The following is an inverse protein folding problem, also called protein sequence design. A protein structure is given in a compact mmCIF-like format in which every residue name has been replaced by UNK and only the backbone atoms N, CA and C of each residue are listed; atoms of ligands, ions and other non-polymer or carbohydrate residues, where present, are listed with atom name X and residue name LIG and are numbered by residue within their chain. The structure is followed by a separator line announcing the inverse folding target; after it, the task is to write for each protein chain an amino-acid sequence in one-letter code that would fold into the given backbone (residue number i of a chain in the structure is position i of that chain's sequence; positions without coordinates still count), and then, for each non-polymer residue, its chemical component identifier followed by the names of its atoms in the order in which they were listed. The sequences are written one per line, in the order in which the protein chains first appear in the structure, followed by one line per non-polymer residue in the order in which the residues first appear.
data_IF_161325416669
#
_entry.id   IF_161325416669
#
_cell.length_a   1.000
_cell.length_b   1.000
_cell.length_c   1.000
_cell.angle_alpha   90.00
_cell.angle_beta   90.00
_cell.angle_gamma   90.00
#
_symmetry.space_group_name_H-M   'P 1'
#
loop_
_entity.id
_entity.type
_entity.pdbx_description
1 polymer ?
#
# COMPACT_ATOMS: atom_id res chain seq x y z
N UNK A 1 7.52 5.05 -4.82
CA UNK A 1 6.80 5.24 -3.72
C UNK A 1 7.36 5.80 -2.53
N UNK A 2 8.60 5.83 -1.80
CA UNK A 2 9.31 6.76 -0.78
C UNK A 2 8.63 8.40 -1.11
N UNK A 3 8.91 8.84 -2.12
CA UNK A 3 8.57 10.15 -2.26
C UNK A 3 7.31 10.46 -1.77
N UNK A 4 6.46 9.72 -2.53
CA UNK A 4 5.04 9.96 -2.62
C UNK A 4 4.74 9.86 -1.01
N UNK A 5 4.90 8.92 -0.12
CA UNK A 5 4.27 8.73 1.12
C UNK A 5 5.49 9.66 2.26
N UNK A 6 6.71 10.34 1.73
CA UNK A 6 6.93 11.36 2.26
C UNK A 6 5.83 12.41 2.32
N UNK A 7 5.81 12.90 0.88
CA UNK A 7 5.07 14.43 0.90
C UNK A 7 3.34 13.72 1.68
N UNK A 8 2.35 12.82 1.50
CA UNK A 8 1.66 13.10 2.24
C UNK A 8 1.78 12.79 3.48
N UNK A 9 2.90 12.18 4.49
CA UNK A 9 2.94 12.35 5.38
C UNK A 9 3.45 13.74 6.51
N UNK A 10 4.34 14.52 5.10
CA UNK A 10 4.30 16.24 5.47
C UNK A 10 3.02 16.95 5.25
N UNK A 11 2.05 16.69 4.52
CA UNK A 11 0.80 16.90 4.01
C UNK A 11 -0.19 16.63 5.50
N UNK A 12 -0.24 15.28 5.90
CA UNK A 12 -0.34 15.15 7.77
C UNK A 12 -0.48 15.82 8.78
N UNK A 13 1.13 16.05 8.97
CA UNK A 13 1.64 16.84 9.91
C UNK A 13 1.01 18.20 9.60
N UNK A 14 1.56 19.10 8.62
CA UNK A 14 0.72 20.00 7.77
C UNK A 14 -0.58 20.45 8.71
N UNK A 15 -1.81 19.54 8.04
CA UNK A 15 -2.87 19.00 8.83
C UNK A 15 -3.18 19.38 10.10
N UNK A 16 -2.53 18.48 10.95
CA UNK A 16 -2.31 18.45 12.19
C UNK A 16 -1.94 19.93 13.11
N UNK A 17 -1.11 20.12 12.72
CA UNK A 17 -0.85 21.48 13.10
C UNK A 17 -1.78 22.27 13.04
N UNK A 18 -2.00 22.66 11.72
CA UNK A 18 -3.49 23.26 11.90
C UNK A 18 -4.18 23.55 12.12
N UNK A 19 -4.86 22.04 12.60
CA UNK A 19 -5.93 21.62 13.54
C UNK A 19 -5.52 21.81 15.20
N UNK A 20 -4.67 21.66 15.33
CA UNK A 20 -3.65 21.99 16.72
C UNK A 20 -4.30 23.48 16.89
N UNK A 21 -3.98 24.39 16.30
CA UNK A 21 -3.66 25.96 16.30
C UNK A 21 -4.85 26.17 16.15
N UNK A 22 -5.91 25.80 15.41
CA UNK A 22 -7.36 26.46 15.46
C UNK A 22 -8.20 25.90 16.56
N UNK A 23 -7.96 24.24 17.39
CA UNK A 23 -8.45 24.32 18.89
C UNK A 23 -7.75 25.40 19.73
N UNK A 24 -6.62 25.71 19.32
CA UNK A 24 -6.08 26.89 20.01
C UNK A 24 -6.45 28.22 20.27
N UNK A 25 -7.04 28.14 19.19
CA UNK A 25 -7.83 29.79 18.84
C UNK A 25 -9.34 29.87 19.18
N UNK A 26 -9.94 28.95 19.34
CA UNK A 26 -11.41 28.26 19.54
C UNK A 26 -11.20 28.29 20.99
N UNK A 27 -10.30 28.13 21.72
CA UNK A 27 -10.17 28.29 23.46
C UNK A 27 -10.02 29.52 24.05
N UNK A 28 -9.44 30.24 23.07
CA UNK A 28 -8.62 32.02 23.24
C UNK A 28 -9.99 32.69 22.86
N UNK A 29 -11.00 32.56 22.14
CA UNK A 29 -11.61 32.83 21.72
C UNK A 29 -13.24 32.95 23.11
N UNK A 30 -13.36 31.83 23.08
CA UNK A 30 -14.28 31.34 24.04
C UNK A 30 -14.00 31.83 25.76
N UNK A 31 -12.60 32.12 26.05
CA UNK A 31 -11.95 32.94 27.01
C UNK A 31 -12.27 34.04 27.47
N UNK A 32 -12.04 35.25 26.03
CA UNK A 32 -12.03 36.03 25.77
C UNK A 32 -14.01 36.74 26.07
N UNK A 33 -14.66 35.83 25.57
CA UNK A 33 -16.13 35.76 25.22
C UNK A 33 -16.80 36.04 26.90
N UNK A 34 -15.83 34.82 27.29
CA UNK A 34 -16.52 34.45 29.02
C UNK A 34 -16.16 36.00 29.38
N UNK A 35 -14.92 36.53 29.41
CA UNK A 35 -14.09 38.10 30.14
C UNK A 35 -15.15 39.19 29.63
N UNK A 36 -15.73 39.36 28.87
CA UNK A 36 -16.45 40.61 28.11
C UNK A 36 -17.87 40.54 28.42
N UNK A 37 -18.20 39.64 29.23
CA UNK A 37 -19.75 39.14 29.42
C UNK A 37 -20.49 40.45 30.07
N UNK A 38 -19.39 41.40 31.19
CA UNK A 38 -20.25 41.81 32.54
C UNK A 38 -19.55 43.08 31.94
N UNK A 39 -19.38 43.58 30.83
CA UNK A 39 -18.54 45.50 30.09
C UNK A 39 -19.47 45.40 29.22
N UNK A 40 -20.44 47.19 29.97
CA UNK A 40 -21.28 47.83 28.90
C UNK A 40 -21.05 48.24 27.49
N UNK A 41 -19.90 47.64 26.93
CA UNK A 41 -19.73 48.16 26.04
C UNK A 41 -19.09 46.79 24.98
N UNK A 42 -19.91 45.51 25.63
CA UNK A 42 -19.46 44.20 24.94
C UNK A 42 -20.69 43.80 24.53
N UNK A 43 -22.16 44.26 23.47
CA UNK A 43 -22.50 43.80 23.04
C UNK A 43 -22.16 43.79 21.72
N UNK A 44 -21.65 44.73 21.06
CA UNK A 44 -20.82 44.58 19.40
C UNK A 44 -19.96 43.62 19.62
N UNK A 45 -18.53 43.82 20.95
CA UNK A 45 -17.54 43.08 20.72
C UNK A 45 -17.95 41.75 20.94
N UNK A 46 -18.98 41.12 21.35
CA UNK A 46 -19.59 39.64 21.23
C UNK A 46 -20.02 39.45 20.35
N UNK A 47 -20.90 40.23 19.46
CA UNK A 47 -21.25 39.74 18.61
C UNK A 47 -19.99 39.57 17.07
N UNK A 48 -19.18 40.40 17.14
CA UNK A 48 -17.59 40.12 16.46
C UNK A 48 -17.57 39.09 16.48
N UNK A 49 -17.30 38.39 17.96
CA UNK A 49 -16.41 37.28 18.34
C UNK A 49 -17.66 35.98 18.28
N UNK A 50 -18.98 35.92 18.10
CA UNK A 50 -19.91 35.00 17.77
C UNK A 50 -19.35 34.38 16.26
N UNK A 51 -19.24 35.31 15.61
CA UNK A 51 -18.76 35.33 13.52
C UNK A 51 -17.51 34.90 13.93
N UNK A 52 -16.14 35.34 14.75
CA UNK A 52 -15.02 33.90 14.74
C UNK A 52 -15.04 32.90 14.64
N UNK A 53 -16.08 32.54 16.23
CA UNK A 53 -16.20 31.63 16.61
C UNK A 53 -16.88 30.53 15.27
N UNK A 54 -17.71 31.05 14.69
CA UNK A 54 -18.16 30.59 13.25
C UNK A 54 -17.49 30.07 12.16
N UNK A 55 -16.83 31.01 11.96
CA UNK A 55 -15.61 30.67 11.13
C UNK A 55 -14.16 29.79 11.67
N UNK A 56 -14.11 29.71 12.42
CA UNK A 56 -12.91 29.17 13.20
C UNK A 56 -13.57 27.64 13.46
N UNK A 57 -14.60 27.14 13.79
CA UNK A 57 -15.75 25.96 13.53
C UNK A 57 -15.21 25.16 12.32
N UNK A 58 -16.12 26.45 11.00
CA UNK A 58 -15.84 25.94 9.91
C UNK A 58 -14.23 25.72 9.38
N UNK A 59 -13.54 26.53 9.87
CA UNK A 59 -11.65 26.23 9.62
C UNK A 59 -11.76 24.70 10.22
N UNK A 60 -12.10 24.36 11.25
CA UNK A 60 -11.37 23.41 11.89
C UNK A 60 -12.06 21.53 11.31
N UNK A 61 -13.23 22.08 10.88
CA UNK A 61 -14.69 21.08 10.11
C UNK A 61 -13.57 20.78 8.56
N UNK A 62 -13.49 21.79 8.22
CA UNK A 62 -12.64 21.69 7.10
C UNK A 62 -10.72 21.26 6.93
N UNK A 63 -10.14 21.44 7.91
CA UNK A 63 -9.11 20.51 8.80
C UNK A 63 -9.33 19.24 9.11
N UNK A 64 -10.33 18.84 9.50
CA UNK A 64 -11.34 17.17 9.59
C UNK A 64 -11.26 16.96 8.43
N UNK A 65 -11.97 17.18 7.28
CA UNK A 65 -12.08 16.73 6.22
C UNK A 65 -10.81 16.61 5.49
N UNK A 66 -9.64 17.38 5.43
CA UNK A 66 -8.26 17.18 4.74
C UNK A 66 -7.65 16.33 5.44
N UNK A 67 -7.91 16.02 6.76
CA UNK A 67 -6.86 14.96 7.58
C UNK A 67 -7.61 13.83 6.88
N UNK A 68 -9.33 13.66 6.81
CA UNK A 68 -9.92 12.54 5.99
C UNK A 68 -9.61 11.88 4.47
N UNK A 69 -8.93 13.18 3.88
CA UNK A 69 -8.77 13.26 2.62
C UNK A 69 -6.81 12.55 2.87
N UNK A 70 -6.31 12.75 3.59
CA UNK A 70 -4.88 12.26 3.38
C UNK A 70 -4.95 11.53 3.86
N UNK A 71 -5.57 10.66 4.75
CA UNK A 71 -5.81 9.48 5.03
C UNK A 71 -6.27 8.60 4.02
N UNK A 72 -6.90 9.14 3.45
CA UNK A 72 -7.63 7.83 2.02
C UNK A 72 -6.73 8.01 1.06
N UNK A 73 -5.49 8.98 0.85
CA UNK A 73 -4.75 8.80 -0.18
C UNK A 73 -3.74 8.36 0.55
N UNK A 74 -3.31 7.89 1.60
CA UNK A 74 -2.14 7.07 2.13
C UNK A 74 -2.79 5.77 2.20
N UNK A 75 -3.56 5.16 2.48
CA UNK A 75 -4.49 3.59 2.02
C UNK A 75 -4.55 3.43 0.55
N UNK A 76 -4.93 4.31 -0.01
CA UNK A 76 -4.89 4.37 -1.63
C UNK A 76 -3.45 3.78 -2.11
N UNK A 77 -2.24 4.55 -1.54
CA UNK A 77 -0.92 4.17 -2.03
C UNK A 77 -0.39 2.98 -1.07
N UNK A 78 -0.87 2.81 -0.16
CA UNK A 78 -0.31 1.25 0.34
C UNK A 78 -1.34 0.13 -0.75
N UNK A 79 -2.71 0.25 -0.97
CA UNK A 79 -2.99 -0.68 -1.64
C UNK A 79 -2.53 -0.40 -2.92
N UNK A 80 -1.90 0.33 -3.41
CA UNK A 80 -1.07 0.51 -5.00
C UNK A 80 0.02 -0.27 -4.72
N UNK A 81 1.14 0.09 -3.67
CA UNK A 81 2.11 -0.44 -3.30
C UNK A 81 1.71 -2.06 -3.16
N UNK A 82 1.00 -2.56 -2.25
CA UNK A 82 0.48 -4.17 -2.04
C UNK A 82 0.08 -5.01 -3.47
N UNK A 83 -0.68 -4.35 -4.01
CA UNK A 83 -1.25 -4.92 -5.59
C UNK A 83 0.49 -4.66 -6.23
N UNK A 84 1.08 -4.17 -6.53
CA UNK A 84 2.20 -3.45 -7.31
C UNK A 84 3.04 -5.13 -6.55
N UNK A 85 3.65 -5.34 -5.70
CA UNK A 85 4.24 -6.45 -4.70
C UNK A 85 3.48 -7.75 -5.24
N UNK A 86 2.51 -7.85 -5.16
CA UNK A 86 1.33 -9.18 -4.77
C UNK A 86 2.10 -9.42 -6.52
N UNK A 87 1.79 -8.27 -7.87
CA UNK A 87 1.79 -8.49 -9.18
C UNK A 87 3.75 -9.59 -8.99
N UNK A 88 4.69 -8.26 -8.65
CA UNK A 88 5.89 -9.14 -8.95
C UNK A 88 6.19 -10.66 -8.04
N UNK A 89 5.53 -10.64 -6.88
CA UNK A 89 5.40 -12.29 -6.32
C UNK A 89 5.30 -13.02 -6.73
N UNK A 90 3.92 -12.85 -7.53
CA UNK A 90 3.18 -14.06 -9.00
C UNK A 90 4.28 -13.74 -10.05
N UNK A 91 4.68 -13.20 -10.14
CA UNK A 91 5.77 -13.09 -11.35
C UNK A 91 6.85 -14.23 -11.14
N UNK A 92 7.05 -14.15 -9.97
CA UNK A 92 8.51 -14.66 -9.24
C UNK A 92 8.32 -16.14 -9.42
N UNK A 93 6.94 -16.35 -8.54
CA UNK A 93 6.26 -17.82 -8.47
C UNK A 93 6.50 -18.46 -9.96
N UNK A 94 5.48 -18.00 -10.75
CA UNK A 94 5.74 -18.61 -11.68
C UNK A 94 6.85 -18.91 -12.67
N UNK A 95 7.96 -18.04 -12.52
CA UNK A 95 9.61 -18.36 -12.81
C UNK A 95 9.91 -19.55 -12.30
N UNK A 96 9.59 -19.22 -10.46
CA UNK A 96 10.06 -20.60 -9.88
C UNK A 96 9.45 -22.17 -10.78
N UNK A 97 8.28 -21.94 -10.68
CA UNK A 97 7.01 -22.69 -10.91
C UNK A 97 7.44 -23.70 -12.56
N UNK A 98 8.15 -22.78 -13.35
CA UNK A 98 8.57 -23.38 -14.66
C UNK A 98 9.81 -24.04 -14.82
N UNK A 99 10.92 -22.85 -13.87
CA UNK A 99 12.63 -23.45 -13.88
C UNK A 99 12.95 -24.32 -12.41
N UNK A 100 12.08 -24.94 -11.60
CA UNK A 100 12.40 -25.16 -10.40
C UNK A 100 12.52 -26.58 -10.64
N UNK A 101 11.31 -27.41 -11.26
CA UNK A 101 11.29 -28.88 -12.09
C UNK A 101 12.45 -29.26 -12.82
N UNK A 102 12.78 -28.62 -14.40
CA UNK A 102 13.83 -28.95 -14.96
C UNK A 102 15.21 -28.91 -14.62
N UNK A 103 15.45 -27.89 -13.60
CA UNK A 103 16.63 -27.75 -12.54
C UNK A 103 16.95 -29.04 -11.51
N UNK A 104 15.54 -29.26 -10.93
CA UNK A 104 15.84 -30.75 -10.12
C UNK A 104 16.27 -32.08 -10.83
N UNK A 105 15.28 -31.78 -11.90
CA UNK A 105 15.60 -32.95 -13.02
C UNK A 105 17.17 -32.81 -13.58
N UNK A 106 17.51 -31.76 -13.75
CA UNK A 106 18.85 -31.20 -14.05
C UNK A 106 20.19 -32.14 -12.85
N UNK A 107 19.57 -31.93 -11.77
CA UNK A 107 20.63 -31.81 -10.78
C UNK A 107 20.80 -33.65 -9.89
N UNK A 108 19.84 -34.15 -10.58
CA UNK A 108 19.48 -35.58 -10.36
C UNK A 108 20.51 -36.42 -11.07
N UNK A 109 20.21 -36.00 -12.14
CA UNK A 109 20.59 -36.55 -13.49
C UNK A 109 22.58 -36.18 -13.40
N UNK A 110 22.79 -34.67 -12.80
CA UNK A 110 24.17 -34.48 -13.03
C UNK A 110 24.79 -35.31 -11.42
N UNK A 111 24.10 -36.08 -10.89
CA UNK A 111 24.76 -36.88 -9.35
C UNK A 111 25.64 -38.00 -10.59
N UNK A 112 26.92 -38.11 -10.24
CA UNK A 112 27.49 -39.66 -10.81
C UNK A 112 27.13 -41.12 -9.81
N UNK A 113 25.64 -41.36 -10.06
CA UNK A 113 25.92 -43.18 -9.68
C UNK A 113 26.40 -43.82 -10.64
N UNK A 114 27.11 -44.92 -10.67
CA UNK A 114 27.61 -45.81 -11.27
C UNK A 114 26.63 -46.73 -11.80
N UNK A 115 25.50 -46.81 -10.80
CA UNK A 115 24.56 -47.56 -11.15
C UNK A 115 23.02 -46.58 -11.26
N UNK A 116 23.18 -46.17 -11.83
CA UNK A 116 21.85 -45.57 -12.69
C UNK A 116 20.71 -46.71 -13.93
N UNK A 117 19.58 -47.32 -13.08
CA UNK A 117 18.53 -48.15 -14.02
C UNK A 117 18.35 -47.77 -14.89
N UNK A 118 17.95 -46.14 -15.37
CA UNK A 118 17.34 -45.59 -16.25
C UNK A 118 18.26 -45.24 -17.50
N UNK A 119 19.81 -45.50 -17.09
CA UNK A 119 20.22 -45.31 -18.06
C UNK A 119 20.84 -46.59 -18.95
N UNK A 120 20.33 -47.64 -18.61
CA UNK A 120 20.44 -49.08 -19.74
C UNK A 120 19.16 -49.29 -20.67
N UNK A 121 18.05 -48.69 -20.29
CA UNK A 121 17.16 -48.33 -21.13
C UNK A 121 16.96 -47.64 -22.31
N UNK A 122 17.26 -47.99 -23.31
CA UNK A 122 17.66 -46.63 -24.85
C UNK A 122 16.32 -45.66 -25.11
N UNK A 123 15.21 -45.65 -23.97
CA UNK A 123 14.23 -44.49 -24.21
C UNK A 123 14.45 -44.09 -22.96
N UNK A 124 15.63 -43.90 -21.80
CA UNK A 124 15.30 -43.03 -20.83
C UNK A 124 16.23 -41.59 -20.98
N UNK A 125 17.08 -41.39 -22.10
CA UNK A 125 17.35 -40.34 -22.29
C UNK A 125 16.30 -39.03 -23.07
N UNK A 126 15.28 -39.79 -23.93
CA UNK A 126 14.11 -39.40 -24.87
C UNK A 126 13.55 -38.68 -23.57
N UNK A 127 12.83 -39.88 -22.74
CA UNK A 127 11.99 -39.57 -21.96
C UNK A 127 12.24 -38.80 -20.74
N UNK A 128 13.37 -38.25 -20.06
CA UNK A 128 14.31 -37.56 -19.57
C UNK A 128 13.70 -36.06 -20.10
N UNK A 129 14.15 -36.02 -21.57
CA UNK A 129 13.79 -34.56 -22.57
C UNK A 129 11.87 -34.50 -22.55
N UNK A 130 11.24 -35.43 -22.13
CA UNK A 130 9.97 -35.10 -22.46
C UNK A 130 9.55 -34.61 -21.51
N UNK A 131 9.94 -35.34 -20.65
CA UNK A 131 9.62 -34.44 -18.95
C UNK A 131 9.79 -33.21 -18.56
N UNK A 132 11.56 -33.11 -18.79
CA UNK A 132 12.00 -31.50 -19.09
C UNK A 132 10.98 -30.30 -19.88
N UNK A 133 10.82 -31.07 -21.15
CA UNK A 133 9.53 -29.91 -21.85
C UNK A 133 8.03 -30.18 -21.34
N UNK A 134 7.49 -31.61 -21.00
CA UNK A 134 6.33 -31.60 -20.42
C UNK A 134 6.09 -30.59 -18.99
N UNK A 135 7.29 -30.72 -18.52
CA UNK A 135 7.03 -29.96 -16.98
C UNK A 135 7.18 -27.93 -17.26
N UNK A 136 8.19 -27.65 -18.39
CA UNK A 136 8.26 -26.79 -18.79
C UNK A 136 6.63 -25.91 -19.40
N UNK A 137 5.98 -26.78 -20.07
CA UNK A 137 4.79 -26.51 -20.62
C UNK A 137 3.65 -26.62 -20.00
N UNK A 138 3.55 -27.23 -19.12
CA UNK A 138 2.00 -27.79 -18.33
C UNK A 138 1.95 -26.36 -17.62
N UNK A 139 2.59 -25.77 -16.41
CA UNK A 139 2.63 -24.61 -15.71
C UNK A 139 1.97 -23.25 -16.65
N UNK A 140 2.48 -23.87 -17.99
CA UNK A 140 2.78 -22.20 -19.36
C UNK A 140 1.27 -22.03 -19.34
N UNK A 141 0.96 -23.62 -19.46
CA UNK A 141 -0.52 -23.79 -20.69
C UNK A 141 -1.70 -23.53 -19.37
N UNK A 142 -1.44 -24.13 -17.93
CA UNK A 142 -2.29 -23.86 -16.79
C UNK A 142 -2.43 -22.78 -16.35
N UNK A 143 -1.15 -21.45 -16.44
CA UNK A 143 -1.08 -19.90 -15.88
C UNK A 143 -1.55 -19.38 -16.95
N UNK A 144 -1.82 -20.05 -18.60
CA UNK A 144 -2.75 -19.32 -18.84
C UNK A 144 -3.86 -19.20 -19.38
N UNK A 145 -4.56 -20.23 -19.14
CA UNK A 145 -5.69 -20.84 -18.77
C UNK A 145 -6.35 -19.90 -17.26
N UNK A 146 -6.02 -19.87 -16.97
CA UNK A 146 -6.50 -19.19 -15.54
C UNK A 146 -6.28 -18.02 -15.68
N UNK A 147 -6.03 -17.05 -16.73
CA UNK A 147 -5.74 -15.51 -17.37
C UNK A 147 -5.13 -14.62 -16.37
N UNK A 148 -3.54 -15.69 -16.03
CA UNK A 148 -2.94 -15.09 -15.49
C UNK A 148 -1.65 -14.47 -16.07
N UNK A 149 -1.74 -14.33 -16.97
CA UNK A 149 -0.67 -14.05 -17.71
C UNK A 149 -1.69 -13.38 -18.93
#
# INVERSE_FOLDING_TARGET
FVEVLRRIGLNSDLVSRARESLVSFTRLVAYFRETQKDTPAAAEALAHLKTVVTDLNSLSDHATFLAGKVSFVLDATLGMINNEQNRIVKIVSIAAVVFLPPTLVASIYGMNFELMPELKWAAGYPFAIILKIISAVLPYAWFKRKGWL
#
